data_IF_144018542565
#
_entry.id   IF_144018542565
#
_cell.length_a   1.000
_cell.length_b   1.000
_cell.length_c   1.000
_cell.angle_alpha   90.00
_cell.angle_beta   90.00
_cell.angle_gamma   90.00
#
_symmetry.space_group_name_H-M   'P 1'
#
loop_
_entity.id
_entity.type
_entity.pdbx_description
1 polymer ?
#
# COMPACT_ATOMS: atom_id res chain seq x y z
N UNK A 1 -4.14 3.23 -19.04
CA UNK A 1 -2.88 2.70 -17.77
C UNK A 1 -3.32 1.22 -17.13
N UNK A 2 -2.52 0.36 -16.85
CA UNK A 2 -2.56 -1.09 -16.66
C UNK A 2 -2.69 -1.18 -15.25
N UNK A 3 -3.95 -1.77 -15.05
CA UNK A 3 -3.83 -1.97 -13.22
C UNK A 3 -3.31 -3.20 -13.14
N UNK A 4 -2.95 -4.03 -13.76
CA UNK A 4 -2.50 -5.41 -13.70
C UNK A 4 -0.60 -5.23 -13.29
N UNK A 5 -0.25 -4.24 -13.52
CA UNK A 5 1.23 -3.97 -13.02
C UNK A 5 1.33 -3.31 -11.90
N UNK A 6 0.14 -2.67 -11.06
CA UNK A 6 0.32 -2.50 -10.07
C UNK A 6 0.00 -3.13 -8.47
N UNK A 7 -0.92 -4.40 -9.17
CA UNK A 7 -1.26 -5.58 -7.72
C UNK A 7 0.30 -5.82 -7.24
N UNK A 8 0.37 -6.75 -6.23
CA UNK A 8 1.16 -7.04 -5.39
C UNK A 8 2.08 -6.16 -4.59
N UNK A 9 2.80 -6.37 -3.68
CA UNK A 9 3.03 -5.88 -2.30
C UNK A 9 4.03 -4.38 -2.63
N UNK A 10 3.84 -3.26 -2.30
CA UNK A 10 4.64 -2.22 -1.78
C UNK A 10 4.99 -1.98 -0.81
N UNK A 11 6.56 -1.79 -0.52
CA UNK A 11 7.25 -1.29 0.39
C UNK A 11 7.42 0.36 0.80
N UNK A 12 6.79 1.08 1.58
CA UNK A 12 7.35 2.41 1.68
C UNK A 12 9.02 2.68 2.20
N UNK A 13 9.41 3.54 1.35
CA UNK A 13 11.22 3.17 0.99
C UNK A 13 11.19 4.29 1.66
N UNK A 14 10.27 5.20 1.33
CA UNK A 14 10.67 7.02 2.36
C UNK A 14 9.56 7.57 2.12
N UNK A 15 9.33 8.79 3.50
CA UNK A 15 7.89 9.18 3.53
C UNK A 15 8.56 10.64 3.99
N UNK A 16 7.68 11.63 3.51
CA UNK A 16 8.04 12.92 4.40
C UNK A 16 7.54 12.99 5.85
N UNK A 17 8.28 13.38 6.82
CA UNK A 17 7.72 13.08 8.46
C UNK A 17 6.44 14.24 8.46
N UNK A 18 5.09 13.44 8.62
CA UNK A 18 4.14 14.25 9.47
C UNK A 18 4.18 13.89 10.65
N UNK A 19 4.46 14.83 11.73
CA UNK A 19 3.84 14.82 13.07
C UNK A 19 2.86 13.48 13.71
N UNK A 20 2.16 12.95 12.79
CA UNK A 20 1.06 11.99 13.55
C UNK A 20 1.63 10.81 13.39
N UNK A 21 2.83 10.56 12.66
CA UNK A 21 2.74 9.75 11.88
C UNK A 21 4.59 8.69 13.06
N UNK A 22 4.97 9.31 14.08
CA UNK A 22 5.80 8.60 15.22
C UNK A 22 5.70 6.93 15.09
N UNK A 23 6.24 6.52 14.75
CA UNK A 23 6.94 4.82 15.59
C UNK A 23 6.36 4.21 14.33
N UNK A 24 5.61 4.16 13.07
CA UNK A 24 5.52 3.01 12.28
C UNK A 24 6.92 2.77 11.67
N UNK A 25 7.59 1.40 11.65
CA UNK A 25 8.94 0.87 10.91
C UNK A 25 8.02 0.15 10.10
N UNK A 26 8.88 0.01 8.52
CA UNK A 26 7.97 -1.76 7.82
C UNK A 26 6.57 -1.01 7.23
N UNK A 27 6.02 -0.34 7.00
CA UNK A 27 4.55 0.39 6.23
C UNK A 27 4.73 -0.29 5.08
N UNK A 28 3.75 -1.40 4.84
CA UNK A 28 3.62 -2.15 3.59
C UNK A 28 2.31 -1.92 2.90
N UNK A 29 1.97 -2.04 1.32
CA UNK A 29 0.69 -1.76 1.39
C UNK A 29 0.44 -2.83 0.29
N UNK A 30 -0.44 -4.01 0.38
CA UNK A 30 -0.68 -5.23 -0.66
C UNK A 30 -2.09 -4.91 -1.58
N UNK A 31 -1.94 -4.68 -2.63
CA UNK A 31 -3.16 -4.79 -3.81
C UNK A 31 -3.59 -5.59 -4.75
N UNK A 32 -4.83 -6.58 -4.24
CA UNK A 32 -5.20 -7.63 -5.06
C UNK A 32 -6.83 -7.23 -5.80
N UNK A 33 -7.15 -7.84 -6.84
CA UNK A 33 -8.25 -7.68 -6.66
C UNK A 33 -9.52 -8.36 -6.34
N UNK A 34 -10.49 -7.58 -6.33
CA UNK A 34 -11.86 -8.20 -6.19
C UNK A 34 -12.69 -8.96 -7.15
N UNK A 35 -13.22 -10.15 -6.77
CA UNK A 35 -14.39 -10.47 -7.68
C UNK A 35 -15.86 -9.76 -7.83
N UNK A 36 -15.68 -8.65 -7.43
CA UNK A 36 -16.28 -7.65 -7.96
C UNK A 36 -16.12 -6.40 -8.85
N UNK A 37 -14.81 -6.68 -9.09
CA UNK A 37 -14.41 -6.02 -9.98
C UNK A 37 -13.68 -4.30 -9.19
N UNK A 38 -13.49 -4.44 -7.98
CA UNK A 38 -12.76 -3.40 -7.60
C UNK A 38 -11.35 -3.67 -6.69
N UNK A 39 -10.17 -2.95 -6.53
CA UNK A 39 -9.13 -3.30 -6.04
C UNK A 39 -8.94 -3.01 -4.59
N UNK A 40 -8.74 -4.21 -3.87
CA UNK A 40 -8.66 -4.18 -2.30
C UNK A 40 -7.12 -3.87 -2.39
N UNK A 41 -7.09 -2.96 -0.92
CA UNK A 41 -6.44 -2.55 -0.13
C UNK A 41 -5.88 -2.34 1.25
N UNK A 42 -4.40 -3.38 1.42
CA UNK A 42 -4.61 -3.33 2.86
C UNK A 42 -2.91 -3.06 3.69
N UNK A 43 -3.00 -2.22 4.23
CA UNK A 43 -1.70 -1.07 4.74
C UNK A 43 -1.46 -2.67 6.19
N UNK A 44 -0.35 -2.38 6.24
CA UNK A 44 0.22 -2.87 7.51
C UNK A 44 1.76 -2.16 8.03
N UNK A 45 2.46 -1.38 9.20
CA UNK A 45 3.20 -1.03 9.59
C UNK A 45 3.23 -1.22 11.24
#
# INVERSE_FOLDING_TARGET
>A
MDIYKYLGRWYEIARFPHSFEKGLEGVTAEYSFRKDGKIRVINSG
#
